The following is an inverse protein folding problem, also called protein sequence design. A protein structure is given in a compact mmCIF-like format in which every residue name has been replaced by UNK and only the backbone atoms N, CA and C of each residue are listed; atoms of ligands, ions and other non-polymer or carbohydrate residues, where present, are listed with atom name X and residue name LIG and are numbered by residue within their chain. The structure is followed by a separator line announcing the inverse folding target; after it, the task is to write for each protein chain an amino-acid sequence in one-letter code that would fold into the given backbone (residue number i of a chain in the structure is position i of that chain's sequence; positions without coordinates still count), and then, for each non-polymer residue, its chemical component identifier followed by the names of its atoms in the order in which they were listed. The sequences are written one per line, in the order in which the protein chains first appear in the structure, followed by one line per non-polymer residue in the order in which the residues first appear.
data_IF_798191798475
#
_entry.id   IF_798191798475
#
_cell.length_a   1.000
_cell.length_b   1.000
_cell.length_c   1.000
_cell.angle_alpha   90.00
_cell.angle_beta   90.00
_cell.angle_gamma   90.00
#
_symmetry.space_group_name_H-M   'P 1'
#
loop_
_entity.id
_entity.type
_entity.pdbx_description
1 polymer ?
#
# COMPACT_ATOMS: atom_id res chain seq x y z
N UNK A 1 14.43 7.12 8.33
CA UNK A 1 14.18 6.06 8.63
C UNK A 1 14.53 5.88 6.74
N UNK A 2 15.25 5.09 6.09
CA UNK A 2 15.49 4.85 4.78
C UNK A 2 14.76 4.45 4.13
N UNK A 3 14.69 4.20 2.66
CA UNK A 3 13.81 3.99 1.35
C UNK A 3 13.49 2.48 1.60
N UNK A 4 14.86 1.95 2.02
CA UNK A 4 14.89 0.16 1.90
C UNK A 4 13.75 -0.37 3.21
N UNK A 5 14.26 0.09 4.02
CA UNK A 5 13.13 -0.14 5.53
C UNK A 5 11.62 -0.32 5.15
N UNK A 6 11.31 0.78 4.25
CA UNK A 6 9.92 0.76 4.25
C UNK A 6 9.60 0.21 2.83
N UNK A 7 10.53 -0.26 1.83
CA UNK A 7 10.03 -0.99 0.96
C UNK A 7 10.19 -2.55 1.85
N UNK A 8 11.23 -2.97 2.41
CA UNK A 8 10.68 -4.38 3.15
C UNK A 8 9.66 -4.25 3.95
N UNK A 9 9.34 -3.56 4.54
CA UNK A 9 7.70 -3.68 5.36
C UNK A 9 6.61 -3.56 4.70
N UNK A 10 6.42 -2.87 3.68
CA UNK A 10 5.12 -2.87 2.50
C UNK A 10 5.26 -4.23 2.23
N UNK A 11 6.40 -4.95 1.90
CA UNK A 11 6.47 -5.95 1.42
C UNK A 11 5.48 -7.23 2.41
N UNK A 12 6.00 -7.38 3.83
CA UNK A 12 5.88 -8.08 4.66
C UNK A 12 4.20 -7.69 5.32
N UNK A 13 3.56 -6.95 4.97
CA UNK A 13 2.27 -6.37 5.03
C UNK A 13 1.58 -6.64 4.01
N UNK A 14 1.68 -7.31 3.07
CA UNK A 14 1.10 -7.69 1.84
C UNK A 14 -0.22 -8.43 2.12
N UNK A 15 -0.50 -9.17 3.40
CA UNK A 15 -1.98 -9.36 3.62
C UNK A 15 -2.22 -8.55 4.46
N UNK A 16 -1.88 -7.90 5.25
CA UNK A 16 -2.71 -6.70 5.86
C UNK A 16 -3.04 -5.70 4.86
N UNK A 17 -2.10 -5.53 3.31
CA UNK A 17 -2.72 -4.67 2.23
C UNK A 17 -3.97 -4.72 2.05
N UNK A 18 -4.08 -6.75 1.76
CA UNK A 18 -5.20 -7.06 0.92
C UNK A 18 -6.20 -6.99 2.20
N UNK A 19 -6.12 -7.32 3.09
CA UNK A 19 -7.24 -7.02 4.51
C UNK A 19 -8.00 -5.41 4.06
N UNK A 20 -6.93 -4.65 3.98
CA UNK A 20 -7.27 -3.31 4.46
C UNK A 20 -8.12 -2.79 3.39
N UNK A 21 -7.30 -3.01 2.24
CA UNK A 21 -7.99 -2.61 0.92
C UNK A 21 -8.92 -3.65 0.19
N UNK A 22 -9.84 -4.05 0.69
CA UNK A 22 -10.39 -5.35 -0.16
C UNK A 22 -10.80 -5.67 -1.57
N UNK A 23 -11.06 -4.19 -1.99
CA UNK A 23 -11.12 -4.26 -3.41
C UNK A 23 -9.71 -4.39 -4.01
N UNK A 24 -8.65 -4.33 -3.65
CA UNK A 24 -7.49 -4.76 -4.82
C UNK A 24 -6.95 -6.36 -4.42
N UNK A 25 -7.29 -6.75 -5.81
CA UNK A 25 -7.31 -8.65 -5.95
C UNK A 25 -5.48 -8.92 -5.57
N UNK A 26 -5.52 -10.34 -5.58
CA UNK A 26 -4.24 -10.76 -5.18
C UNK A 26 -2.90 -10.14 -6.71
N UNK A 27 -3.53 -10.20 -7.99
CA UNK A 27 -2.71 -9.43 -8.57
C UNK A 27 -2.01 -7.89 -8.89
N UNK A 28 -3.21 -7.70 -8.14
CA UNK A 28 -2.85 -5.87 -7.41
C UNK A 28 -1.79 -6.11 -6.68
N UNK A 29 -2.21 -6.75 -5.49
CA UNK A 29 -0.47 -6.90 -4.60
C UNK A 29 0.48 -7.18 -5.02
N UNK A 30 0.12 -8.41 -6.04
CA UNK A 30 1.51 -8.70 -6.26
C UNK A 30 2.14 -7.62 -7.11
N UNK A 31 1.56 -6.84 -7.69
CA UNK A 31 2.31 -5.74 -9.26
C UNK A 31 2.87 -4.74 -7.60
N UNK A 32 2.24 -4.39 -6.90
CA UNK A 32 3.02 -3.17 -5.60
C UNK A 32 4.15 -3.90 -5.33
N UNK A 33 3.78 -4.95 -4.72
CA UNK A 33 5.68 -5.85 -4.49
C UNK A 33 6.39 -4.63 -3.61
N UNK A 34 6.38 -4.15 -2.67
CA UNK A 34 6.82 -3.42 -1.59
C UNK A 34 6.89 -1.60 -2.66
N UNK A 35 6.62 -1.43 -3.52
CA UNK A 35 6.49 -0.37 -3.85
C UNK A 35 5.26 0.88 -3.62
N UNK A 36 5.94 1.46 -2.35
CA UNK A 36 4.93 2.38 -2.33
C UNK A 36 3.87 3.68 -3.28
N UNK A 37 4.80 3.62 -4.14
CA UNK A 37 4.21 4.54 -5.49
C UNK A 37 2.99 3.84 -6.15
N UNK A 38 3.39 2.71 -6.47
CA UNK A 38 2.81 1.52 -7.12
C UNK A 38 1.17 1.26 -6.43
N UNK A 39 1.47 1.20 -5.16
CA UNK A 39 0.33 0.98 -3.96
C UNK A 39 -0.58 2.49 -4.40
N UNK A 40 0.31 3.78 -4.04
CA UNK A 40 -0.50 4.89 -3.96
C UNK A 40 -1.53 4.64 -5.22
N UNK A 41 -0.85 4.47 -6.76
CA UNK A 41 -1.84 4.47 -7.90
C UNK A 41 -3.32 3.37 -7.86
N UNK A 42 -2.65 2.42 -7.16
CA UNK A 42 -3.89 1.75 -6.74
C UNK A 42 -5.05 2.17 -6.35
N UNK A 43 -4.87 2.32 -5.33
CA UNK A 43 -5.85 2.96 -4.13
C UNK A 43 -6.32 4.35 -4.95
N UNK A 44 -5.54 5.02 -5.74
CA UNK A 44 -6.58 5.99 -6.24
C UNK A 44 -7.32 5.82 -7.34
N UNK A 45 -6.86 4.85 -8.21
CA UNK A 45 -7.46 3.79 -8.90
C UNK A 45 -8.74 3.17 -8.66
N UNK A 46 -8.71 2.44 -7.97
CA UNK A 46 -9.95 1.57 -7.07
C UNK A 46 -10.91 2.13 -6.34
N UNK A 47 -10.03 3.68 -5.24
CA UNK A 47 -10.76 3.78 -4.06
C UNK A 47 -11.19 5.74 -4.78
N UNK A 48 -10.70 5.89 -5.94
CA UNK A 48 -10.68 7.37 -6.04
C UNK A 48 -9.87 8.44 -5.29
N UNK A 49 -9.20 7.97 -4.17
CA UNK A 49 -8.51 8.75 -3.53
C UNK A 49 -7.47 9.87 -3.80
N UNK A 50 -7.29 11.14 -3.20
CA UNK A 50 -6.23 11.75 -3.98
C UNK A 50 -4.73 11.49 -3.43
N UNK A 51 -4.06 11.75 -3.99
CA UNK A 51 -2.04 11.12 -3.44
C UNK A 51 -2.31 11.22 -2.13
N UNK A 52 -2.42 12.49 -1.78
CA UNK A 52 -2.48 12.54 -0.16
C UNK A 52 -2.97 12.08 0.88
N UNK A 53 -3.95 11.53 0.18
CA UNK A 53 -5.45 10.62 1.27
C UNK A 53 -4.28 9.19 1.20
N UNK A 54 -4.18 8.77 -0.31
CA UNK A 54 -3.28 7.36 -0.07
C UNK A 54 -2.07 7.20 0.38
N UNK A 55 -1.08 7.90 0.36
CA UNK A 55 0.10 8.13 1.25
C UNK A 55 -0.41 8.32 2.69
N UNK A 56 -0.95 8.96 3.14
CA UNK A 56 -1.59 9.13 4.78
C UNK A 56 -2.39 7.40 4.91
N UNK A 57 -3.05 6.98 3.93
CA UNK A 57 -3.51 5.35 4.66
C UNK A 57 -2.71 4.45 5.08
N UNK A 58 -1.46 4.49 3.70
CA UNK A 58 -0.63 3.32 3.69
C UNK A 58 0.26 4.23 5.29
N UNK A 59 0.49 5.57 5.10
CA UNK A 59 1.65 5.56 6.37
C UNK A 59 1.08 5.11 7.77
N UNK A 60 -0.82 5.03 7.54
CA UNK A 60 -1.57 4.87 9.07
C UNK A 60 -1.32 2.99 9.26
N UNK A 61 -1.27 2.47 8.32
CA UNK A 61 -0.88 0.77 7.72
C UNK A 61 0.09 -0.07 8.69
N UNK A 62 1.19 0.91 7.79
CA UNK A 62 2.58 1.28 8.19
C UNK A 62 2.84 1.50 9.73
N UNK A 63 2.25 2.36 10.55
CA UNK A 63 2.70 2.56 11.78
C UNK A 63 1.56 1.37 12.41
N UNK A 64 0.64 0.92 12.26
CA UNK A 64 -0.08 0.29 13.26
C UNK A 64 0.46 -1.40 13.32
N UNK A 65 1.81 -1.19 12.68
CA UNK A 65 2.01 -2.82 13.01
C UNK A 65 3.76 -2.71 13.78
#
# INVERSE_FOLDING_TARGET
MNEDIIKGKLKQLTGNIKAKWGELTDDDVALVNGKRDVLVGKLQEKYGLTKEKAEQQIKELEESI
#
